data_IF_726693224269
#
_entry.id   IF_726693224269
#
_cell.length_a   1.000
_cell.length_b   1.000
_cell.length_c   1.000
_cell.angle_alpha   90.00
_cell.angle_beta   90.00
_cell.angle_gamma   90.00
#
_symmetry.space_group_name_H-M   'P 1'
#
loop_
_entity.id
_entity.type
_entity.pdbx_description
1 polymer ?
#
# COMPACT_ATOMS: atom_id res chain seq x y z
N UNK A 1 -19.05 8.37 -7.85
CA UNK A 1 -18.79 8.21 -6.48
C UNK A 1 -17.68 8.58 -6.28
N UNK A 2 -16.98 9.34 -5.65
CA UNK A 2 -15.36 9.46 -5.88
C UNK A 2 -14.68 8.34 -5.09
N UNK A 3 -13.79 7.53 -5.69
CA UNK A 3 -13.10 6.54 -5.46
C UNK A 3 -11.85 6.59 -4.21
N UNK A 4 -12.12 5.92 -3.11
CA UNK A 4 -11.09 6.26 -2.34
C UNK A 4 -10.80 4.76 -1.53
N UNK A 5 -9.81 4.16 -1.28
CA UNK A 5 -9.12 3.54 -0.48
C UNK A 5 -8.01 3.48 0.70
N UNK A 6 -8.33 2.95 2.20
CA UNK A 6 -7.28 2.76 2.92
C UNK A 6 -6.04 2.65 2.84
N UNK A 7 -4.85 3.15 2.89
CA UNK A 7 -3.57 3.11 3.21
C UNK A 7 -2.14 3.67 3.69
N UNK A 8 -1.10 3.04 4.05
CA UNK A 8 -0.02 3.81 4.54
C UNK A 8 1.19 4.12 3.65
N UNK A 9 1.71 5.17 3.69
CA UNK A 9 2.71 5.72 2.93
C UNK A 9 3.48 5.58 3.91
N UNK A 10 4.48 5.07 3.32
CA UNK A 10 5.77 5.05 4.02
C UNK A 10 7.22 5.62 2.96
N UNK A 11 7.97 6.59 3.19
CA UNK A 11 9.24 7.06 3.21
C UNK A 11 10.39 5.86 3.04
N UNK A 12 11.01 6.08 1.62
CA UNK A 12 12.35 4.92 2.18
C UNK A 12 13.18 4.64 3.21
N UNK A 13 13.41 5.90 3.68
CA UNK A 13 14.25 5.77 4.82
C UNK A 13 13.03 4.58 6.20
N UNK A 14 11.55 5.26 6.67
CA UNK A 14 10.55 4.53 7.27
C UNK A 14 10.59 3.19 6.85
N UNK A 15 9.93 2.75 5.71
CA UNK A 15 9.87 1.28 5.42
C UNK A 15 11.28 0.18 5.90
N UNK A 16 12.43 0.72 5.29
CA UNK A 16 13.22 0.23 6.29
C UNK A 16 14.11 0.16 7.59
N UNK A 17 13.09 1.46 8.50
CA UNK A 17 13.55 1.13 9.79
C UNK A 17 12.25 0.45 10.34
N UNK A 18 11.34 -0.32 9.77
CA UNK A 18 10.22 -0.58 10.03
C UNK A 18 10.34 -2.18 9.49
N UNK A 19 11.13 -2.52 8.36
CA UNK A 19 11.87 -4.02 8.41
C UNK A 19 12.64 -4.36 9.55
N UNK A 20 13.66 -3.36 9.95
CA UNK A 20 14.77 -3.47 10.68
C UNK A 20 14.11 -3.70 12.25
N UNK A 21 13.13 -3.28 12.73
CA UNK A 21 12.46 -3.17 14.31
C UNK A 21 11.66 -4.36 13.86
N UNK A 22 11.32 -4.90 12.97
CA UNK A 22 10.73 -6.14 12.80
C UNK A 22 11.59 -7.47 12.50
N UNK A 23 12.53 -7.34 13.03
CA UNK A 23 13.76 -8.68 12.65
C UNK A 23 14.14 -8.65 11.34
N UNK A 24 14.51 -7.70 10.12
CA UNK A 24 14.72 -7.68 9.16
C UNK A 24 16.51 -7.60 9.24
N UNK A 25 17.00 -8.76 8.41
CA UNK A 25 18.47 -8.82 8.54
C UNK A 25 18.83 -8.74 6.97
N UNK A 26 18.08 -9.21 6.44
CA UNK A 26 18.39 -9.07 4.90
C UNK A 26 18.58 -7.77 3.84
N UNK A 27 19.91 -7.51 3.23
CA UNK A 27 20.46 -6.15 2.71
C UNK A 27 20.97 -5.43 3.43
N UNK A 28 21.39 -3.68 2.79
CA UNK A 28 22.13 -2.67 3.13
C UNK A 28 21.61 -1.88 4.68
N UNK A 29 20.24 -2.02 4.26
CA UNK A 29 19.28 -0.96 4.95
C UNK A 29 19.79 0.67 4.35
N UNK A 30 20.26 0.86 3.13
CA UNK A 30 20.23 1.81 2.39
C UNK A 30 19.04 2.40 1.60
N UNK A 31 18.86 3.63 2.40
CA UNK A 31 17.37 4.46 1.67
C UNK A 31 17.60 4.50 0.01
N UNK A 32 19.05 4.84 -0.43
CA UNK A 32 19.11 5.19 -1.86
C UNK A 32 19.19 3.90 -2.41
N UNK A 33 18.97 2.11 -2.05
CA UNK A 33 19.14 1.49 -2.81
C UNK A 33 17.65 0.61 -3.14
N UNK A 34 17.50 0.83 -4.53
CA UNK A 34 15.90 -0.11 -4.47
C UNK A 34 15.94 -1.34 -4.12
N UNK A 35 17.21 -2.17 -4.45
CA UNK A 35 17.22 -3.26 -3.74
C UNK A 35 16.48 -3.57 -2.47
N UNK A 36 17.58 -2.83 -1.30
CA UNK A 36 17.09 -2.40 -0.29
C UNK A 36 15.76 -2.67 0.47
N UNK A 37 15.00 -1.52 -0.35
CA UNK A 37 13.42 -1.41 -0.24
C UNK A 37 12.52 -2.21 -0.93
N UNK A 38 12.69 -2.85 -2.02
CA UNK A 38 12.24 -3.94 -2.69
C UNK A 38 12.14 -5.29 -1.21
N UNK A 39 13.42 -5.21 -1.03
CA UNK A 39 13.32 -6.37 -0.01
C UNK A 39 12.30 -6.29 1.20
N UNK A 40 12.50 -4.92 1.63
CA UNK A 40 11.80 -4.34 2.97
C UNK A 40 10.59 -4.30 2.61
N UNK A 41 9.87 -3.97 1.70
CA UNK A 41 8.61 -3.92 1.20
C UNK A 41 8.07 -5.11 1.24
N UNK A 42 8.61 -5.96 0.22
CA UNK A 42 8.26 -7.63 0.30
C UNK A 42 7.89 -8.22 1.38
N UNK A 43 8.92 -8.39 2.55
CA UNK A 43 8.49 -8.51 3.68
C UNK A 43 7.57 -8.26 3.90
N UNK A 44 7.46 -6.83 4.34
CA UNK A 44 6.02 -6.33 5.17
C UNK A 44 4.60 -7.05 3.94
N UNK A 45 4.82 -7.08 2.67
CA UNK A 45 3.88 -7.43 2.15
C UNK A 45 3.51 -8.86 2.84
N UNK A 46 4.47 -9.73 2.46
CA UNK A 46 4.10 -11.20 2.91
C UNK A 46 3.76 -11.30 4.45
N UNK A 47 4.08 -10.31 5.46
CA UNK A 47 3.52 -10.71 6.69
C UNK A 47 2.46 -10.45 6.45
N UNK A 48 2.03 -8.86 6.04
CA UNK A 48 0.36 -8.43 5.97
C UNK A 48 -0.78 -9.30 5.30
N UNK A 49 0.26 -10.40 4.52
CA UNK A 49 -0.85 -11.66 4.02
C UNK A 49 -1.38 -12.61 5.23
N UNK A 50 -2.65 -13.35 4.80
CA UNK A 50 -3.52 -13.44 4.18
C UNK A 50 -4.38 -11.67 4.00
N UNK A 51 -4.67 -11.34 2.52
CA UNK A 51 -5.74 -10.62 2.59
C UNK A 51 -5.77 -9.58 1.15
N UNK A 52 -6.39 -8.36 1.50
CA UNK A 52 -6.49 -7.19 0.21
C UNK A 52 -5.51 -6.62 0.48
N UNK A 53 -4.21 -6.53 0.10
CA UNK A 53 -3.09 -5.56 -0.07
C UNK A 53 -2.82 -5.24 -1.28
N UNK A 54 -2.61 -4.01 -1.57
CA UNK A 54 -1.88 -3.77 -2.85
C UNK A 54 -0.57 -2.86 -2.20
N UNK A 55 0.51 -2.98 -3.19
CA UNK A 55 1.29 -2.06 -2.78
C UNK A 55 1.82 -1.54 -3.84
N UNK A 56 2.38 -0.10 -3.32
CA UNK A 56 2.63 0.80 -4.55
C UNK A 56 4.04 1.10 -4.31
N UNK A 57 4.95 1.66 -5.41
CA UNK A 57 6.07 2.82 -5.28
C UNK A 57 5.32 4.18 -5.45
N UNK A 58 5.52 4.67 -4.83
CA UNK A 58 4.29 6.21 -4.80
C UNK A 58 5.55 7.09 -4.39
N UNK A 59 5.49 8.11 -5.32
CA UNK A 59 6.57 9.88 -5.00
C UNK A 59 5.43 11.03 -5.40
N UNK A 60 5.74 11.43 -4.46
CA UNK A 60 5.53 13.41 -4.32
C UNK A 60 6.20 14.17 -4.34
N UNK A 61 5.93 15.51 -4.64
CA UNK A 61 6.99 16.74 -4.85
C UNK A 61 7.99 16.73 -3.26
N UNK A 62 7.66 16.01 -2.04
CA UNK A 62 8.42 15.94 -1.04
C UNK A 62 9.37 14.86 -0.84
N UNK A 63 9.30 13.84 -2.20
CA UNK A 63 9.67 12.55 -1.96
C UNK A 63 9.41 11.16 -2.98
N UNK A 64 10.01 10.42 -2.78
CA UNK A 64 9.59 8.78 -2.92
C UNK A 64 9.13 7.81 -1.92
N UNK A 65 9.11 6.88 -1.74
CA UNK A 65 8.25 5.98 -1.07
C UNK A 65 7.22 4.43 -1.44
N UNK A 66 7.32 4.08 -0.54
CA UNK A 66 5.90 2.91 -0.85
C UNK A 66 4.79 2.96 0.42
N UNK A 67 3.56 2.79 -0.51
CA UNK A 67 2.26 3.14 -0.48
C UNK A 67 1.80 1.14 -0.16
N UNK A 68 1.15 1.24 0.91
CA UNK A 68 0.22 -0.64 1.16
C UNK A 68 -0.82 0.11 1.27
N UNK A 69 -2.00 0.06 -0.02
CA UNK A 69 -3.53 -0.36 0.45
C UNK A 69 -3.93 -1.26 0.92
N UNK A 70 -4.86 -1.62 1.49
CA UNK A 70 -5.47 -2.23 2.41
C UNK A 70 -6.37 -2.10 2.51
N UNK A 71 -7.71 -3.65 2.35
CA UNK A 71 -8.97 -3.58 2.50
C UNK A 71 -9.37 -3.08 1.33
N UNK A 72 -10.93 -3.71 1.26
CA UNK A 72 -11.93 -2.76 0.23
C UNK A 72 -12.02 -1.17 -0.23
N UNK A 73 -11.89 -1.11 -1.42
CA UNK A 73 -12.04 0.55 -1.73
C UNK A 73 -13.36 0.45 -1.58
N UNK A 74 -13.47 2.01 -1.51
CA UNK A 74 -14.83 2.70 -1.12
C UNK A 74 -15.82 2.54 -0.10
N UNK A 75 -15.32 2.19 0.62
CA UNK A 75 -16.25 1.82 2.05
C UNK A 75 -15.82 2.10 3.34
N UNK A 76 -16.26 2.50 4.34
CA UNK A 76 -15.63 2.94 5.79
C UNK A 76 -14.89 1.68 6.65
N UNK A 77 -13.55 2.52 6.72
CA UNK A 77 -12.47 1.09 7.62
C UNK A 77 -13.24 0.26 8.12
N UNK A 78 -14.29 -0.09 9.03
CA UNK A 78 -14.61 -1.00 9.87
C UNK A 78 -15.43 -2.06 8.96
N UNK A 79 -15.46 -1.55 7.76
CA UNK A 79 -16.10 -2.84 6.64
C UNK A 79 -15.57 -2.97 5.38
N UNK A 80 -14.26 -1.83 5.38
CA UNK A 80 -13.07 -2.49 4.68
C UNK A 80 -11.74 -2.84 5.03
N UNK A 81 -11.52 -3.51 5.94
CA UNK A 81 -10.34 -4.20 6.51
C UNK A 81 -10.52 -5.40 7.74
N UNK A 82 -10.67 -6.27 7.01
CA UNK A 82 -10.95 -7.79 8.31
C UNK A 82 -10.27 -7.12 9.70
N UNK A 83 -10.78 -8.13 10.94
CA UNK A 83 -10.46 -8.06 12.01
C UNK A 83 -8.56 -8.49 11.97
N UNK A 84 -8.32 -9.56 11.34
CA UNK A 84 -6.99 -10.15 11.10
C UNK A 84 -6.22 -9.22 10.66
N UNK A 85 -6.26 -8.91 9.29
CA UNK A 85 -5.69 -7.84 8.05
C UNK A 85 -5.66 -6.69 9.54
N UNK A 86 -6.65 -5.80 10.08
CA UNK A 86 -6.96 -4.99 10.74
C UNK A 86 -5.83 -5.08 11.95
N UNK A 87 -4.95 -6.37 12.52
CA UNK A 87 -4.76 -6.65 14.00
C UNK A 87 -3.21 -6.46 13.63
N UNK A 88 -2.96 -7.01 12.52
CA UNK A 88 -1.90 -7.57 11.63
C UNK A 88 -0.84 -5.74 11.06
N UNK A 89 -2.16 -5.05 10.52
CA UNK A 89 -1.59 -3.95 10.42
C UNK A 89 -1.34 -2.23 11.50
N UNK A 90 -2.52 -2.76 12.33
CA UNK A 90 -1.76 -2.15 14.04
C UNK A 90 -0.59 -2.33 14.22
N UNK A 91 -0.19 -3.70 14.51
CA UNK A 91 0.99 -4.26 14.83
C UNK A 91 2.27 -3.79 13.90
N UNK A 92 1.95 -3.80 12.55
CA UNK A 92 3.19 -3.46 12.16
C UNK A 92 3.65 -1.56 11.77
N UNK A 93 2.22 -1.23 11.93
CA UNK A 93 2.02 0.40 11.66
C UNK A 93 2.22 0.59 12.36
N UNK A 94 1.64 0.63 13.79
CA UNK A 94 1.42 1.43 15.07
C UNK A 94 0.68 2.73 15.12
N UNK A 95 -0.34 2.35 13.81
CA UNK A 95 -1.66 3.20 13.58
C UNK A 95 -2.36 2.94 12.43
N UNK A 96 -3.80 3.81 12.64
CA UNK A 96 -4.53 3.54 11.35
C UNK A 96 -4.13 3.94 10.54
N UNK A 97 -5.01 3.81 9.24
CA UNK A 97 -4.09 4.18 8.14
C UNK A 97 -4.97 5.22 7.62
N UNK A 98 -4.12 5.55 6.42
CA UNK A 98 -5.20 7.09 5.63
C UNK A 98 -5.89 7.00 4.57
N UNK A 99 -7.14 7.53 4.12
CA UNK A 99 -7.68 7.99 3.19
C UNK A 99 -7.11 8.50 2.20
N UNK A 100 -7.18 7.70 0.94
CA UNK A 100 -6.21 7.74 0.11
C UNK A 100 -7.42 8.41 -1.52
N UNK A 101 -7.67 9.34 -1.68
CA UNK A 101 -8.56 9.42 -3.05
C UNK A 101 -7.97 9.84 -4.53
N UNK A 102 -8.71 8.94 -5.37
CA UNK A 102 -8.15 8.85 -6.22
C UNK A 102 -8.39 10.31 -7.35
N UNK A 103 -7.18 10.86 -8.10
CA UNK A 103 -7.35 11.82 -8.85
C UNK A 103 -8.50 11.45 -10.22
N UNK A 104 -8.97 11.99 -10.63
CA UNK A 104 -9.45 11.76 -12.41
C UNK A 104 -8.87 11.73 -13.10
N UNK A 105 -9.35 11.02 -14.25
CA UNK A 105 -8.28 10.99 -15.63
C UNK A 105 -6.59 10.94 -15.35
N UNK A 106 -6.50 9.98 -14.34
CA UNK A 106 -4.81 9.51 -14.16
C UNK A 106 -4.74 8.47 -14.22
N UNK A 107 -5.67 7.42 -15.18
CA UNK A 107 -5.89 6.14 -15.32
C UNK A 107 -5.37 5.20 -13.97
N UNK A 108 -5.70 5.72 -12.78
CA UNK A 108 -6.08 4.95 -11.93
C UNK A 108 -4.17 5.18 -11.00
N UNK A 109 -3.36 6.29 -11.38
CA UNK A 109 -2.20 6.13 -10.76
C UNK A 109 -2.01 7.82 -9.89
N UNK A 110 -3.21 8.09 -9.97
CA UNK A 110 -2.86 8.99 -9.32
C UNK A 110 -3.77 9.44 -7.74
N UNK A 111 -2.79 9.68 -6.84
CA UNK A 111 -4.10 9.62 -5.29
C UNK A 111 -4.00 10.74 -4.87
N UNK A 112 -4.81 11.01 -3.78
CA UNK A 112 -4.56 12.53 -2.90
C UNK A 112 -4.40 12.00 -1.30
N UNK A 113 -3.45 11.99 -0.89
CA UNK A 113 -3.20 11.64 0.52
C UNK A 113 -4.17 12.90 1.42
N UNK A 114 -4.21 12.87 2.39
CA UNK A 114 -4.57 13.63 3.50
C UNK A 114 -3.93 13.68 4.65
N UNK A 115 -2.49 14.41 5.25
CA UNK A 115 -1.95 14.16 6.12
C UNK A 115 -1.47 15.31 6.88
N UNK A 116 -1.85 15.61 8.35
CA UNK A 116 -1.92 16.60 9.52
C UNK A 116 -2.49 17.78 8.50
N UNK A 117 -3.50 18.15 8.04
CA UNK A 117 -4.21 18.78 7.69
C UNK A 117 -3.79 19.19 5.77
N UNK A 118 -2.52 18.91 5.34
CA UNK A 118 -1.54 18.96 4.17
C UNK A 118 -2.38 17.70 3.35
N UNK A 119 -2.38 18.12 1.53
CA UNK A 119 -2.53 17.30 0.98
C UNK A 119 -1.77 17.22 0.37
N UNK A 120 -1.16 15.75 -0.20
CA UNK A 120 -0.25 15.38 -1.52
C UNK A 120 -0.85 14.33 -2.58
N UNK A 121 -0.39 15.04 -3.29
CA UNK A 121 -0.47 14.37 -4.00
C UNK A 121 0.55 13.17 -4.74
N UNK A 122 -0.35 11.79 -4.97
CA UNK A 122 0.95 10.67 -4.90
C UNK A 122 0.65 10.10 -6.47
N UNK A 123 1.95 10.07 -7.06
CA UNK A 123 2.06 9.07 -8.48
C UNK A 123 3.11 7.58 -8.19
N UNK A 124 2.38 6.72 -8.70
CA UNK A 124 1.94 5.21 -8.82
C UNK A 124 2.32 4.65 -9.77
N UNK A 125 3.65 4.14 -9.71
CA UNK A 125 4.29 3.23 -10.71
C UNK A 125 4.32 1.98 -10.47
N UNK A 126 5.17 1.67 -9.53
CA UNK A 126 5.16 -0.10 -9.74
C UNK A 126 4.07 -0.78 -8.91
N UNK A 127 3.15 -1.73 -9.26
CA UNK A 127 2.20 -2.63 -8.43
C UNK A 127 2.72 -3.58 -7.95
N UNK A 128 2.51 -4.37 -6.57
CA UNK A 128 2.35 -5.52 -6.34
C UNK A 128 1.17 -6.25 -4.99
N UNK A 129 0.48 -7.02 -6.14
CA UNK A 129 -0.58 -7.28 -5.46
C UNK A 129 -0.66 -8.71 -5.13
N UNK A 130 -1.16 -9.38 -3.83
CA UNK A 130 -1.59 -10.65 -3.75
C UNK A 130 -2.53 -11.49 -4.91
N UNK A 131 -1.99 -11.98 -5.22
CA UNK A 131 -2.56 -12.86 -5.97
C UNK A 131 -2.62 -14.55 -6.29
N UNK A 132 -1.71 -15.20 -6.05
CA UNK A 132 -1.62 -16.64 -5.77
C UNK A 132 -1.43 -17.05 -4.44
N UNK A 133 -2.42 -18.04 -3.92
CA UNK A 133 -2.37 -18.58 -2.82
C UNK A 133 -2.16 -18.44 -1.51
N UNK A 134 -2.93 -17.61 -0.96
CA UNK A 134 -3.20 -17.41 0.38
C UNK A 134 -5.01 -16.12 0.49
N UNK A 135 -4.95 -15.51 -0.74
CA UNK A 135 -6.19 -14.71 -0.21
C UNK A 135 -7.61 -15.63 0.07
N UNK A 136 -7.63 -15.80 1.62
CA UNK A 136 -9.32 -15.97 2.04
C UNK A 136 -10.28 -15.35 1.34
N UNK A 137 -10.03 -13.74 1.60
CA UNK A 137 -10.90 -12.71 0.47
C UNK A 137 -10.18 -11.77 -0.65
N UNK A 138 -9.86 -12.34 -1.96
CA UNK A 138 -9.18 -11.82 -3.06
C UNK A 138 -10.41 -10.61 -3.20
N UNK A 139 -9.72 -9.28 -3.72
CA UNK A 139 -10.39 -8.51 -4.14
C UNK A 139 -11.03 -9.20 -5.42
N UNK A 140 -12.30 -8.56 -5.73
CA UNK A 140 -13.04 -9.01 -7.07
C UNK A 140 -13.07 -8.81 -7.93
N UNK A 141 -12.54 -8.43 -9.28
CA UNK A 141 -12.39 -7.71 -10.58
C UNK A 141 -12.99 -6.44 -10.59
N UNK A 142 -14.30 -6.27 -10.24
CA UNK A 142 -15.14 -5.19 -10.19
C UNK A 142 -14.93 -4.34 -9.23
N UNK A 143 -13.94 -5.14 -8.35
CA UNK A 143 -13.20 -3.81 -6.72
C UNK A 143 -11.37 -3.18 -7.66
N UNK A 144 -11.60 -3.63 -8.47
CA UNK A 144 -10.43 -2.86 -9.23
C UNK A 144 -10.55 -2.01 -10.29
N UNK A 145 -9.63 -1.15 -10.38
CA UNK A 145 -10.67 -0.44 -11.33
C UNK A 145 -10.30 -0.75 -12.67
N UNK A 146 -11.03 -0.32 -13.69
CA UNK A 146 -10.82 -0.83 -14.90
C UNK A 146 -9.05 -0.36 -15.48
N UNK A 147 -9.09 0.36 -15.59
CA UNK A 147 -7.42 1.52 -15.56
C UNK A 147 -6.71 0.39 -15.38
N UNK A 148 -6.59 0.09 -13.85
CA UNK A 148 -5.87 -0.79 -12.98
C UNK A 148 -5.47 -2.55 -13.38
N UNK A 149 -6.41 -2.66 -14.76
CA UNK A 149 -6.43 -4.45 -14.74
C UNK A 149 -5.50 -4.64 -15.69
N UNK A 150 -4.56 -3.89 -16.73
CA UNK A 150 -3.49 -3.80 -17.13
C UNK A 150 -2.05 -4.79 -16.38
N UNK A 151 -1.99 -3.90 -15.11
CA UNK A 151 -1.07 -4.23 -14.06
C UNK A 151 -1.27 -5.14 -13.33
N UNK A 152 -2.32 -6.55 -13.14
CA UNK A 152 -2.09 -7.61 -12.92
C UNK A 152 -2.14 -9.02 -14.07
N UNK A 153 -1.07 -8.76 -15.03
CA UNK A 153 -0.76 -9.11 -15.62
C UNK A 153 -1.91 -10.52 -15.92
N UNK A 154 -3.00 -10.67 -15.97
CA UNK A 154 -3.82 -11.35 -16.11
C UNK A 154 -4.03 -11.73 -18.03
#
# INVERSE_FOLDING_TARGET
>A
MIYYQWGYYLTKQQILDLYKTWGGKFGRFNPHDLTDIFHARRSIFHYLMPGPVRVWIAGNDAGDGVLFFVGKPNCPIRESVEPDLAERCLAMFGGPPCPFTLVPNTGGEAYIMKRKGKLYKMDLIQFMQSDTKGDQYPLSLDEILPEQMHLLGL
#
